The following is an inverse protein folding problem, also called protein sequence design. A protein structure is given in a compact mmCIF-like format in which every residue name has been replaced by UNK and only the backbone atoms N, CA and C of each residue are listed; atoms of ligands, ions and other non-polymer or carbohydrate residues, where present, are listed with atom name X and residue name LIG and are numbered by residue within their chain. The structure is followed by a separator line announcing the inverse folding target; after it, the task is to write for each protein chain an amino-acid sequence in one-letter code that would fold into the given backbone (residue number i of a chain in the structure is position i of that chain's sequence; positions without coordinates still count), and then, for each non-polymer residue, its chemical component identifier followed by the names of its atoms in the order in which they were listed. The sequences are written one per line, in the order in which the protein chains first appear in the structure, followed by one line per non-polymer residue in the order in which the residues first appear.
data_IF_313200472070
#
_entry.id   IF_313200472070
#
_cell.length_a   1.000
_cell.length_b   1.000
_cell.length_c   1.000
_cell.angle_alpha   90.00
_cell.angle_beta   90.00
_cell.angle_gamma   90.00
#
_symmetry.space_group_name_H-M   'P 1'
#
loop_
_entity.id
_entity.type
_entity.pdbx_description
1 polymer ?
#
# COMPACT_ATOMS: atom_id res chain seq x y z
N UNK A 1 -18.95 48.93 -42.40
CA UNK A 1 -19.02 47.58 -42.12
C UNK A 1 -17.81 47.35 -41.30
N UNK A 2 -17.19 47.31 -40.35
CA UNK A 2 -15.88 46.27 -40.28
C UNK A 2 -16.47 45.43 -39.06
N UNK A 3 -15.21 44.65 -39.39
CA UNK A 3 -15.37 43.36 -39.12
C UNK A 3 -14.85 43.58 -37.71
N UNK A 4 -15.56 43.03 -36.05
CA UNK A 4 -14.71 43.32 -34.78
C UNK A 4 -14.18 41.83 -34.74
N UNK A 5 -12.66 41.60 -34.66
CA UNK A 5 -11.93 40.99 -34.05
C UNK A 5 -12.41 40.58 -32.80
N UNK A 6 -12.83 39.43 -32.25
CA UNK A 6 -12.55 38.07 -31.37
C UNK A 6 -11.19 37.72 -30.64
N UNK A 7 -10.65 38.46 -29.80
CA UNK A 7 -9.61 37.55 -29.09
C UNK A 7 -9.89 36.34 -28.11
N UNK A 8 -8.98 35.77 -28.38
CA UNK A 8 -8.93 34.43 -27.77
C UNK A 8 -8.68 34.56 -26.60
N UNK A 9 -9.71 34.18 -25.45
CA UNK A 9 -9.15 34.25 -23.52
C UNK A 9 -8.32 32.97 -23.76
N UNK A 10 -7.00 33.22 -23.18
CA UNK A 10 -5.85 32.61 -22.65
C UNK A 10 -6.28 32.01 -21.69
N UNK A 11 -7.12 30.59 -21.79
CA UNK A 11 -7.31 30.29 -19.53
C UNK A 11 -5.49 29.95 -19.05
N UNK A 12 -5.71 31.08 -18.29
CA UNK A 12 -4.56 30.73 -17.35
C UNK A 12 -4.63 28.93 -16.33
N UNK A 13 -4.04 27.95 -17.17
CA UNK A 13 -4.00 26.72 -15.92
C UNK A 13 -3.08 27.17 -15.18
N UNK A 14 -3.17 27.42 -13.54
CA UNK A 14 -2.61 27.42 -12.33
C UNK A 14 -2.08 25.63 -12.24
N UNK A 15 -1.05 25.48 -12.23
CA UNK A 15 -0.38 24.91 -11.74
C UNK A 15 -1.40 24.15 -10.23
N UNK A 16 -1.64 23.04 -10.36
CA UNK A 16 -2.98 22.08 -9.09
C UNK A 16 -1.44 20.93 -8.29
N UNK A 17 -0.88 21.75 -7.43
CA UNK A 17 -0.29 20.92 -6.73
C UNK A 17 -1.18 19.46 -5.57
N UNK A 18 -0.97 18.56 -6.17
CA UNK A 18 -1.72 17.34 -5.36
C UNK A 18 -0.27 17.30 -4.62
N UNK A 19 -0.72 16.82 -3.87
CA UNK A 19 0.65 16.95 -2.28
C UNK A 19 0.76 15.57 -2.49
N UNK A 20 1.70 14.90 -3.11
CA UNK A 20 3.01 14.00 -3.00
C UNK A 20 2.96 13.99 -1.34
N UNK A 21 3.37 12.44 -0.30
CA UNK A 21 3.63 12.37 0.65
C UNK A 21 5.12 12.40 0.63
N UNK A 22 5.40 14.00 0.61
CA UNK A 22 7.35 14.42 0.55
C UNK A 22 7.26 14.79 1.53
N UNK A 23 7.48 14.26 2.58
CA UNK A 23 8.18 14.98 3.83
C UNK A 23 9.87 15.92 4.00
N UNK A 24 9.89 17.38 3.91
CA UNK A 24 11.00 18.01 3.62
C UNK A 24 11.57 17.94 5.14
N UNK A 25 12.56 17.35 5.37
CA UNK A 25 13.23 17.39 6.75
C UNK A 25 14.48 18.50 7.17
N UNK A 26 14.10 19.13 8.05
CA UNK A 26 14.90 20.27 8.60
C UNK A 26 15.57 19.06 10.19
N UNK A 27 16.87 19.18 9.76
CA UNK A 27 17.89 18.43 10.41
C UNK A 27 18.01 19.73 11.90
N UNK A 28 18.31 18.62 12.70
CA UNK A 28 19.06 19.26 14.14
C UNK A 28 20.09 17.85 14.34
N UNK A 29 21.41 18.36 14.79
CA UNK A 29 21.70 16.94 15.11
C UNK A 29 22.80 17.13 16.46
N UNK A 30 23.35 16.22 16.78
CA UNK A 30 24.26 15.50 18.07
C UNK A 30 23.83 15.29 19.41
N UNK A 31 24.69 15.08 20.33
CA UNK A 31 25.78 13.58 20.09
C UNK A 31 25.07 12.76 21.51
N UNK A 32 26.02 11.23 20.88
CA UNK A 32 26.72 10.34 21.97
C UNK A 32 27.02 10.51 23.09
N UNK A 33 26.64 9.12 23.83
CA UNK A 33 27.34 8.69 25.05
C UNK A 33 27.00 7.07 24.51
N UNK A 34 27.67 6.32 25.07
CA UNK A 34 27.91 4.55 24.99
C UNK A 34 28.57 4.55 26.58
N UNK A 35 28.24 3.49 27.45
CA UNK A 35 29.00 2.75 27.27
C UNK A 35 28.42 1.79 27.98
N UNK A 36 29.97 0.62 27.63
CA UNK A 36 30.23 -1.06 27.59
C UNK A 36 29.44 -1.09 29.02
N UNK A 37 29.05 -2.74 28.96
CA UNK A 37 29.15 -3.88 29.84
C UNK A 37 28.81 -5.33 29.39
N UNK A 38 29.92 -5.82 29.72
CA UNK A 38 30.46 -7.58 29.49
C UNK A 38 29.86 -8.35 30.86
N UNK A 39 29.21 -9.56 30.49
CA UNK A 39 29.16 -10.44 31.27
C UNK A 39 28.92 -12.22 30.94
N UNK A 40 29.61 -12.98 30.49
CA UNK A 40 30.14 -13.74 30.76
C UNK A 40 28.78 -15.14 31.17
N UNK A 41 28.75 -16.20 29.84
CA UNK A 41 28.95 -17.54 30.43
C UNK A 41 28.47 -18.41 32.04
N UNK A 42 27.51 -19.77 31.29
CA UNK A 42 28.01 -20.68 31.96
C UNK A 42 26.73 -21.64 30.90
N UNK A 43 27.81 -22.43 30.85
CA UNK A 43 27.34 -24.15 29.99
C UNK A 43 26.89 -24.50 30.97
N UNK A 44 25.78 -26.12 31.02
CA UNK A 44 25.87 -27.08 31.68
C UNK A 44 25.21 -28.06 30.44
N UNK A 45 25.55 -29.16 29.99
CA UNK A 45 25.26 -30.25 29.38
C UNK A 45 24.42 -31.16 30.38
N UNK A 46 23.28 -32.03 30.08
CA UNK A 46 22.60 -33.13 30.28
C UNK A 46 21.71 -34.10 29.59
N UNK A 47 22.45 -35.19 29.36
CA UNK A 47 22.41 -36.37 29.29
C UNK A 47 20.66 -36.91 28.82
N UNK A 48 21.07 -37.50 27.32
CA UNK A 48 19.62 -38.21 26.67
C UNK A 48 19.14 -39.44 27.40
N UNK A 49 17.82 -39.24 27.63
CA UNK A 49 16.96 -40.23 27.82
C UNK A 49 15.44 -40.48 26.56
N UNK A 50 15.45 -41.58 26.48
CA UNK A 50 14.53 -41.34 25.04
C UNK A 50 13.49 -42.02 26.16
N UNK A 51 12.11 -41.68 25.85
CA UNK A 51 10.57 -42.31 26.06
C UNK A 51 9.97 -42.34 25.33
N UNK A 52 8.63 -42.51 25.11
CA UNK A 52 7.81 -43.03 23.64
C UNK A 52 7.16 -41.90 23.49
N UNK A 53 6.81 -42.38 22.26
CA UNK A 53 5.48 -41.48 20.85
C UNK A 53 4.61 -41.60 21.41
N UNK A 54 4.39 -40.68 22.47
CA UNK A 54 3.28 -40.24 22.58
C UNK A 54 2.78 -39.27 21.27
N UNK A 55 0.77 -39.64 20.62
CA UNK A 55 0.16 -38.85 19.90
C UNK A 55 0.28 -37.60 20.08
N UNK A 56 0.83 -36.54 19.41
CA UNK A 56 0.81 -35.05 19.80
C UNK A 56 -0.49 -34.91 18.93
N UNK A 57 -1.47 -34.52 20.11
CA UNK A 57 -2.75 -33.43 19.21
C UNK A 57 -1.71 -32.40 18.81
N UNK A 58 -1.85 -32.22 18.05
CA UNK A 58 -1.56 -30.68 17.31
C UNK A 58 -2.41 -29.51 17.99
N UNK A 59 -2.05 -28.63 18.91
CA UNK A 59 -2.44 -27.65 19.56
C UNK A 59 -3.00 -27.04 18.61
N UNK A 60 -3.97 -25.91 18.15
CA UNK A 60 -4.29 -24.78 17.20
C UNK A 60 -3.31 -23.98 17.64
N UNK A 61 -2.17 -23.17 17.26
CA UNK A 61 -1.52 -22.25 17.45
C UNK A 61 -2.25 -21.12 18.01
N UNK A 62 -2.04 -20.55 18.70
CA UNK A 62 -2.88 -19.07 19.82
C UNK A 62 -2.67 -18.41 18.28
N UNK A 63 -3.68 -17.72 18.01
CA UNK A 63 -4.29 -16.60 17.14
C UNK A 63 -3.18 -15.49 17.14
N UNK A 64 -3.10 -14.94 16.12
CA UNK A 64 -1.32 -14.00 16.64
C UNK A 64 -2.24 -12.86 17.30
N UNK A 65 -1.52 -11.72 17.87
CA UNK A 65 -2.33 -10.70 19.01
C UNK A 65 -2.37 -9.61 17.11
N UNK A 66 -3.46 -9.36 17.85
CA UNK A 66 -3.53 -7.98 16.63
C UNK A 66 -2.76 -7.16 16.54
N UNK A 67 -2.23 -7.05 15.19
CA UNK A 67 -1.40 -6.77 14.61
C UNK A 67 -0.47 -7.03 14.70
N UNK A 68 0.26 -8.59 14.70
CA UNK A 68 1.35 -9.14 14.43
C UNK A 68 1.47 -9.03 12.86
N UNK A 69 2.80 -8.84 12.25
CA UNK A 69 2.94 -9.23 10.90
C UNK A 69 3.62 -11.04 10.82
N UNK A 70 3.10 -10.81 9.48
CA UNK A 70 3.44 -12.32 9.16
C UNK A 70 4.68 -12.96 9.27
N UNK A 71 4.56 -13.95 9.94
CA UNK A 71 6.29 -14.50 10.19
C UNK A 71 6.69 -14.96 8.41
N UNK A 72 7.87 -14.34 7.81
CA UNK A 72 8.24 -14.97 6.80
C UNK A 72 9.56 -15.82 7.14
N UNK A 73 9.44 -15.94 5.80
CA UNK A 73 11.11 -17.78 5.94
C UNK A 73 11.94 -16.23 5.77
N UNK A 74 13.27 -16.20 6.26
CA UNK A 74 14.44 -15.78 6.49
C UNK A 74 15.61 -16.07 5.08
N UNK A 75 15.20 -17.08 4.55
CA UNK A 75 15.87 -17.62 3.31
C UNK A 75 14.71 -17.66 1.83
N UNK A 76 15.58 -16.41 1.30
CA UNK A 76 15.01 -16.08 0.09
C UNK A 76 14.36 -16.85 -0.59
N UNK A 77 14.98 -17.96 -0.79
CA UNK A 77 14.60 -19.43 -1.84
C UNK A 77 13.02 -19.61 -1.01
N UNK A 78 13.39 -19.72 0.35
CA UNK A 78 11.81 -20.74 1.11
C UNK A 78 10.83 -19.41 0.54
N UNK A 79 11.55 -18.36 0.96
CA UNK A 79 10.33 -16.64 1.03
C UNK A 79 10.08 -16.97 -0.15
N UNK A 80 10.74 -17.11 -1.19
CA UNK A 80 9.74 -17.15 -3.13
C UNK A 80 9.04 -18.48 -3.12
N UNK A 81 9.15 -19.60 -2.59
CA UNK A 81 8.44 -20.88 -2.23
C UNK A 81 7.29 -20.76 -1.83
N UNK A 82 7.33 -20.15 -1.03
CA UNK A 82 5.68 -19.40 -0.11
C UNK A 82 5.10 -18.49 -0.66
N UNK A 83 5.71 -17.56 -1.47
CA UNK A 83 5.11 -16.83 -2.30
C UNK A 83 4.25 -17.01 -3.16
N UNK A 84 4.87 -18.19 -3.56
CA UNK A 84 4.32 -19.02 -4.94
C UNK A 84 2.82 -19.67 -4.59
N UNK A 85 3.26 -20.44 -3.54
CA UNK A 85 1.89 -21.13 -2.52
C UNK A 85 1.05 -20.03 -2.21
N UNK A 86 0.78 -19.21 -1.97
CA UNK A 86 0.23 -17.95 -1.69
C UNK A 86 -0.55 -17.66 -2.72
N UNK A 87 0.28 -16.87 -3.93
CA UNK A 87 -0.10 -16.49 -5.08
C UNK A 87 -1.32 -17.84 -5.97
N UNK A 88 -1.10 -18.82 -5.51
CA UNK A 88 -1.81 -20.03 -5.60
C UNK A 88 -2.83 -20.32 -5.08
N UNK A 89 -3.13 -20.14 -3.54
CA UNK A 89 -4.02 -20.11 -2.91
C UNK A 89 -5.31 -19.17 -3.22
N UNK A 90 -4.63 -17.92 -3.72
CA UNK A 90 -5.05 -16.53 -3.67
C UNK A 90 -6.17 -16.59 -5.07
N UNK A 91 -5.64 -17.72 -6.06
CA UNK A 91 -6.42 -17.85 -7.19
C UNK A 91 -7.38 -19.20 -7.09
N UNK A 92 -6.93 -19.92 -6.26
CA UNK A 92 -7.87 -21.33 -6.11
C UNK A 92 -9.03 -20.77 -5.38
N UNK A 93 -10.67 -21.08 -6.20
CA UNK A 93 -11.67 -20.92 -6.08
C UNK A 93 -12.49 -21.54 -4.61
N UNK A 94 -11.84 -22.80 -4.46
CA UNK A 94 -11.82 -23.88 -2.96
C UNK A 94 -11.50 -22.74 -2.12
N UNK A 95 -10.59 -22.15 -2.00
CA UNK A 95 -9.50 -21.31 -0.62
C UNK A 95 -10.61 -21.06 0.51
N UNK A 96 -10.93 -21.03 1.39
CA UNK A 96 -11.43 -20.81 2.82
C UNK A 96 -11.24 -18.78 3.07
N UNK A 97 -12.18 -18.54 3.09
CA UNK A 97 -11.77 -16.76 3.76
C UNK A 97 -10.56 -16.45 4.21
N UNK A 98 -10.63 -17.05 5.82
CA UNK A 98 -9.20 -17.08 6.61
C UNK A 98 -8.43 -17.26 5.81
N UNK A 99 -8.31 -18.18 4.86
CA UNK A 99 -7.08 -18.99 4.03
C UNK A 99 -6.61 -18.11 3.21
N UNK A 100 -7.24 -17.06 2.52
CA UNK A 100 -6.91 -16.21 1.76
C UNK A 100 -6.70 -14.98 2.08
N UNK A 101 -7.20 -14.34 3.02
CA UNK A 101 -6.70 -13.35 4.15
C UNK A 101 -5.26 -13.63 4.50
N UNK A 102 -4.83 -14.69 5.04
CA UNK A 102 -3.70 -15.02 5.76
C UNK A 102 -3.06 -15.04 4.38
N UNK A 103 -3.01 -15.40 3.25
CA UNK A 103 -2.23 -15.60 2.42
C UNK A 103 -1.94 -14.27 1.57
N UNK A 104 -3.05 -13.46 1.29
CA UNK A 104 -2.96 -11.67 1.34
C UNK A 104 -2.09 -11.68 1.88
N UNK A 105 -1.75 -11.36 3.25
CA UNK A 105 -1.59 -10.34 3.99
C UNK A 105 0.82 -11.22 4.25
N UNK A 106 0.57 -12.21 4.13
CA UNK A 106 2.30 -12.36 3.70
C UNK A 106 2.67 -12.76 2.33
N UNK A 107 1.58 -12.64 1.18
CA UNK A 107 1.97 -12.32 0.07
C UNK A 107 2.75 -10.70 0.25
N UNK A 108 1.79 -9.87 0.64
CA UNK A 108 1.95 -8.44 0.85
C UNK A 108 3.37 -8.37 1.50
N UNK A 109 3.35 -8.91 2.59
CA UNK A 109 4.56 -8.67 3.52
C UNK A 109 5.83 -9.52 2.72
N UNK A 110 5.95 -10.47 1.84
CA UNK A 110 6.74 -10.80 1.06
C UNK A 110 7.44 -9.84 -0.30
N UNK A 111 6.18 -9.38 -0.85
CA UNK A 111 6.65 -8.40 -1.93
C UNK A 111 7.13 -7.18 -1.15
N UNK A 112 7.00 -6.98 -0.04
CA UNK A 112 7.29 -5.72 0.52
C UNK A 112 8.82 -6.44 0.91
N UNK A 113 9.07 -7.38 1.72
CA UNK A 113 10.56 -7.72 2.27
C UNK A 113 11.52 -8.17 0.90
N UNK A 114 11.11 -8.36 -0.20
CA UNK A 114 11.78 -9.01 -1.52
C UNK A 114 12.24 -7.35 -2.15
N UNK A 115 11.02 -6.40 -2.15
CA UNK A 115 11.23 -5.02 -2.54
C UNK A 115 12.21 -4.55 -1.88
N UNK A 116 12.73 -4.60 -0.83
CA UNK A 116 13.86 -3.82 -0.34
C UNK A 116 15.20 -5.17 -0.17
N UNK A 117 15.09 -6.02 -0.84
CA UNK A 117 16.38 -6.77 -1.23
C UNK A 117 16.57 -7.30 -2.67
N UNK A 118 16.80 -6.14 -3.51
CA UNK A 118 17.07 -5.97 -5.33
C UNK A 118 18.53 -7.72 -5.16
N UNK A 119 19.32 -8.03 -4.12
CA UNK A 119 20.37 -8.64 -4.07
C UNK A 119 19.93 -9.93 -3.67
N UNK A 120 18.15 -10.25 -3.63
CA UNK A 120 17.30 -11.38 -3.82
C UNK A 120 16.96 -12.03 -4.81
N UNK A 121 16.71 -11.27 -6.06
CA UNK A 121 16.31 -11.31 -7.51
C UNK A 121 16.94 -12.42 -7.62
N UNK A 122 18.11 -12.73 -8.10
CA UNK A 122 19.17 -13.96 -8.76
C UNK A 122 18.81 -15.02 -8.16
N UNK A 123 17.65 -15.08 -6.95
CA UNK A 123 17.55 -16.04 -5.95
C UNK A 123 16.01 -16.58 -5.83
N UNK A 124 15.35 -15.15 -5.97
CA UNK A 124 13.80 -15.53 -6.17
C UNK A 124 13.24 -15.72 -7.40
N UNK A 125 13.91 -14.70 -7.85
CA UNK A 125 12.77 -14.44 -9.50
C UNK A 125 13.03 -16.09 -9.99
N UNK A 126 13.97 -16.49 -10.81
CA UNK A 126 14.15 -17.78 -11.05
C UNK A 126 13.04 -19.19 -10.72
N UNK A 127 12.84 -18.92 -8.84
CA UNK A 127 11.65 -19.66 -8.92
C UNK A 127 10.38 -19.56 -8.75
N UNK A 128 9.74 -18.18 -9.34
CA UNK A 128 8.55 -17.81 -9.62
C UNK A 128 8.35 -18.73 -10.98
N UNK A 129 6.72 -19.67 -11.17
CA UNK A 129 6.77 -20.27 -12.20
C UNK A 129 6.40 -19.08 -13.25
N UNK A 130 6.23 -19.47 -14.64
CA UNK A 130 6.00 -18.65 -15.57
C UNK A 130 4.71 -18.02 -15.91
N UNK A 131 3.49 -19.03 -15.52
CA UNK A 131 1.96 -18.19 -14.87
C UNK A 131 2.00 -17.19 -14.11
N UNK A 132 3.27 -17.49 -13.12
CA UNK A 132 2.90 -16.08 -12.01
C UNK A 132 3.63 -14.87 -12.26
N UNK A 133 4.67 -14.84 -13.31
CA UNK A 133 5.80 -14.50 -14.11
C UNK A 133 5.43 -12.77 -14.01
N UNK A 134 4.26 -12.54 -14.73
CA UNK A 134 4.04 -11.39 -14.95
C UNK A 134 3.50 -10.34 -13.73
N UNK A 135 2.50 -11.33 -12.68
CA UNK A 135 2.21 -10.84 -11.07
C UNK A 135 3.22 -10.45 -10.34
N UNK A 136 4.39 -11.12 -10.60
CA UNK A 136 5.44 -11.31 -9.48
C UNK A 136 5.93 -10.13 -9.81
N UNK A 137 6.69 -9.93 -11.46
CA UNK A 137 7.22 -8.68 -11.91
C UNK A 137 6.75 -7.34 -11.85
N UNK A 138 5.20 -7.31 -12.00
CA UNK A 138 4.36 -6.18 -11.91
C UNK A 138 4.19 -5.99 -10.29
N UNK A 139 3.66 -6.47 -9.29
CA UNK A 139 3.69 -6.47 -7.72
C UNK A 139 5.19 -5.89 -7.27
N UNK A 140 5.90 -6.77 -7.20
CA UNK A 140 7.71 -6.57 -7.19
C UNK A 140 8.22 -4.92 -7.63
N UNK A 141 7.90 -4.77 -8.86
CA UNK A 141 8.49 -3.47 -9.98
C UNK A 141 7.52 -2.30 -8.94
N UNK A 142 5.96 -2.23 -8.39
CA UNK A 142 5.35 -1.35 -8.22
C UNK A 142 5.55 -0.88 -6.65
N UNK A 143 6.48 -2.07 -5.61
CA UNK A 143 6.66 -2.21 -4.64
C UNK A 143 7.80 -1.02 -4.62
N UNK A 144 8.65 -1.39 -5.09
CA UNK A 144 10.17 -0.72 -5.11
C UNK A 144 9.53 1.01 -5.56
N UNK A 145 8.50 1.21 -6.61
CA UNK A 145 8.68 2.47 -7.12
C UNK A 145 8.02 3.13 -5.96
N UNK A 146 6.62 2.44 -5.23
CA UNK A 146 6.66 3.09 -4.00
C UNK A 146 7.59 3.77 -2.98
N UNK A 147 8.24 2.46 -2.60
CA UNK A 147 9.39 2.23 -1.75
C UNK A 147 10.25 3.32 -1.94
N UNK A 148 10.82 3.73 -3.33
CA UNK A 148 12.18 4.76 -3.83
C UNK A 148 11.13 6.43 -3.20
N UNK A 149 10.15 6.64 -3.84
CA UNK A 149 9.49 8.10 -3.00
C UNK A 149 8.88 7.64 -1.87
N UNK A 150 8.96 6.71 -0.49
CA UNK A 150 8.15 7.01 0.52
C UNK A 150 9.62 7.06 1.58
N UNK A 151 10.35 8.34 2.00
CA UNK A 151 11.22 8.21 3.19
C UNK A 151 10.95 7.38 4.17
N UNK A 152 12.23 6.92 5.00
CA UNK A 152 11.67 5.77 6.38
C UNK A 152 11.27 6.93 7.84
N UNK A 153 10.55 6.66 8.57
CA UNK A 153 10.48 7.77 9.45
C UNK A 153 10.49 7.20 10.83
N UNK A 154 10.64 8.26 12.21
CA UNK A 154 11.06 7.74 13.36
C UNK A 154 9.63 8.18 14.34
N UNK A 155 8.33 8.63 13.38
CA UNK A 155 7.72 8.61 14.15
C UNK A 155 6.16 8.41 13.25
N UNK A 156 5.10 7.36 13.52
CA UNK A 156 3.88 7.24 13.23
C UNK A 156 3.11 8.29 12.74
N UNK A 157 2.16 8.23 12.25
CA UNK A 157 1.16 9.38 11.62
C UNK A 157 0.16 9.64 12.50
N UNK A 158 -0.81 10.32 12.61
CA UNK A 158 -2.42 10.83 13.12
C UNK A 158 -2.94 10.69 12.55
N UNK A 159 -3.27 9.03 12.28
CA UNK A 159 -3.50 8.50 11.52
C UNK A 159 -4.99 7.81 11.75
N UNK A 160 -6.33 7.45 11.74
CA UNK A 160 -7.05 6.21 11.96
C UNK A 160 -7.38 4.87 10.56
N UNK A 161 -7.02 4.16 10.96
CA UNK A 161 -7.02 3.09 10.39
C UNK A 161 -8.90 2.37 10.87
N UNK A 162 -9.24 2.36 9.62
CA UNK A 162 -10.80 1.80 9.82
C UNK A 162 -11.27 0.42 8.54
N UNK A 163 -11.82 -0.40 9.02
CA UNK A 163 -12.29 -1.40 7.87
C UNK A 163 -12.18 -0.65 6.25
N UNK A 164 -12.16 -0.87 5.38
CA UNK A 164 -12.03 -0.43 4.00
C UNK A 164 -13.73 -0.50 3.06
N UNK A 165 -13.91 1.10 2.47
CA UNK A 165 -15.41 0.34 2.29
C UNK A 165 -15.92 -0.78 1.66
N UNK A 166 -17.03 -1.72 1.47
CA UNK A 166 -17.32 -2.76 1.16
C UNK A 166 -17.10 -2.87 -0.41
N UNK A 167 -16.48 -4.01 -0.76
CA UNK A 167 -15.74 -4.62 -2.39
C UNK A 167 -16.91 -4.19 -3.11
N UNK A 168 -18.11 -4.63 -2.86
CA UNK A 168 -18.80 -4.47 -3.56
C UNK A 168 -19.60 -2.76 -3.98
N UNK A 169 -19.76 -2.00 -2.86
CA UNK A 169 -19.91 -0.80 -3.12
C UNK A 169 -18.33 0.36 -3.84
N UNK A 170 -17.78 -0.55 -3.67
CA UNK A 170 -16.48 0.50 -4.04
C UNK A 170 -16.24 -0.43 -5.60
N UNK A 171 -16.80 -1.35 -6.47
CA UNK A 171 -16.71 -1.68 -7.33
C UNK A 171 -18.05 -1.14 -8.33
N UNK A 172 -19.14 -0.74 -7.47
CA UNK A 172 -20.06 0.04 -8.09
C UNK A 172 -20.02 1.76 -8.55
N UNK A 173 -19.26 2.13 -7.52
CA UNK A 173 -18.65 3.24 -7.77
C UNK A 173 -17.57 3.77 -8.53
N UNK A 174 -16.62 3.15 -8.90
CA UNK A 174 -15.65 2.49 -10.02
C UNK A 174 -16.10 2.61 -11.32
N UNK A 175 -17.14 1.64 -11.29
CA UNK A 175 -18.06 1.64 -12.62
C UNK A 175 -18.59 2.58 -13.00
N UNK A 176 -19.08 3.73 -12.02
CA UNK A 176 -20.25 4.67 -12.18
C UNK A 176 -19.26 5.70 -12.78
N UNK A 177 -17.89 5.99 -11.96
CA UNK A 177 -16.76 6.93 -12.42
C UNK A 177 -16.32 6.71 -13.53
N UNK A 178 -16.16 5.19 -14.36
CA UNK A 178 -15.86 4.85 -15.46
C UNK A 178 -16.37 4.95 -16.57
N UNK A 179 -17.49 4.74 -16.42
CA UNK A 179 -18.95 4.93 -16.99
C UNK A 179 -19.26 6.65 -17.74
N UNK A 180 -18.97 7.22 -16.35
CA UNK A 180 -18.88 9.24 -16.63
C UNK A 180 -17.54 9.26 -17.27
N UNK A 181 -16.69 9.25 -16.83
CA UNK A 181 -15.67 9.80 -17.07
C UNK A 181 -14.97 9.28 -18.20
N UNK A 182 -15.00 7.79 -18.96
CA UNK A 182 -13.86 7.11 -19.43
C UNK A 182 -12.65 6.61 -19.14
N UNK A 183 -12.73 6.91 -17.87
CA UNK A 183 -11.52 6.48 -17.20
C UNK A 183 -11.66 5.20 -16.43
N UNK A 184 -10.75 4.24 -17.01
CA UNK A 184 -10.84 2.68 -16.58
C UNK A 184 -10.86 2.38 -14.86
N UNK A 185 -11.56 1.34 -14.55
CA UNK A 185 -12.30 1.31 -13.01
C UNK A 185 -10.72 1.02 -12.59
N UNK A 186 -10.21 -0.04 -13.27
CA UNK A 186 -9.01 -0.78 -12.47
C UNK A 186 -7.96 0.48 -12.52
N UNK A 187 -7.85 1.87 -12.73
CA UNK A 187 -6.73 3.04 -12.52
C UNK A 187 -7.37 3.82 -11.20
N UNK A 188 -9.00 3.89 -11.29
CA UNK A 188 -9.24 4.08 -10.34
C UNK A 188 -9.20 3.87 -8.68
N UNK A 189 -9.29 2.34 -9.30
CA UNK A 189 -9.33 1.25 -7.95
C UNK A 189 -7.62 1.30 -8.03
N UNK A 190 -6.30 1.34 -8.41
CA UNK A 190 -5.34 1.19 -8.84
C UNK A 190 -4.94 2.52 -7.00
N UNK A 191 -5.19 3.53 -7.72
CA UNK A 191 -5.00 4.99 -7.06
C UNK A 191 -5.53 4.70 -6.00
N UNK A 192 -6.74 4.39 -5.71
CA UNK A 192 -7.04 4.49 -4.19
C UNK A 192 -6.64 3.11 -3.34
N UNK A 193 -6.20 2.24 -4.39
CA UNK A 193 -5.16 0.96 -3.17
C UNK A 193 -3.63 2.14 -2.87
N UNK A 194 -3.37 2.87 -3.47
CA UNK A 194 -1.95 3.44 -3.48
C UNK A 194 -2.01 4.57 -1.80
N UNK A 195 -3.33 5.23 -2.44
CA UNK A 195 -3.87 6.67 -1.66
C UNK A 195 -3.93 6.45 -0.32
N UNK A 196 -5.04 5.55 0.16
CA UNK A 196 -5.76 5.02 1.31
C UNK A 196 -5.82 3.46 1.74
N UNK A 197 -5.25 2.52 0.99
CA UNK A 197 -5.69 1.13 0.77
C UNK A 197 -7.25 0.83 0.91
N UNK A 198 -8.31 1.85 -0.21
CA UNK A 198 -8.91 1.37 0.04
C UNK A 198 -9.95 2.16 0.95
N UNK A 199 -9.48 3.27 1.31
CA UNK A 199 -10.21 4.29 2.39
C UNK A 199 -10.07 4.17 3.65
N UNK A 200 -9.04 2.76 3.62
CA UNK A 200 -8.99 1.85 5.15
C UNK A 200 -8.10 3.50 6.25
N UNK A 201 -6.98 3.70 5.49
CA UNK A 201 -6.68 5.40 5.93
C UNK A 201 -7.20 6.95 6.16
N UNK A 202 -7.57 6.98 7.07
CA UNK A 202 -8.58 7.93 7.54
C UNK A 202 -7.29 9.28 8.18
N UNK A 203 -6.95 10.37 7.28
CA UNK A 203 -5.96 11.75 8.11
C UNK A 203 -5.90 12.23 7.07
N UNK A 204 -4.86 13.18 7.27
CA UNK A 204 -4.49 13.82 5.84
C UNK A 204 -3.19 14.17 5.87
N UNK A 205 -2.88 14.12 4.58
CA UNK A 205 -1.63 13.81 4.23
C UNK A 205 -0.86 14.91 4.58
N UNK A 206 0.54 15.26 4.72
CA UNK A 206 1.63 16.23 4.86
C UNK A 206 1.29 17.50 4.16
N UNK A 207 0.93 17.46 3.30
CA UNK A 207 0.21 18.20 2.16
C UNK A 207 -0.94 18.92 2.45
N UNK A 208 -1.92 18.41 3.48
CA UNK A 208 -3.21 18.40 3.91
C UNK A 208 -3.86 17.58 2.73
N UNK A 209 -3.93 16.96 1.86
CA UNK A 209 -4.82 16.19 1.01
C UNK A 209 -5.64 15.42 2.14
N UNK A 210 -7.02 14.50 1.81
CA UNK A 210 -7.94 14.68 2.37
C UNK A 210 -9.00 13.05 1.80
N UNK A 211 -9.60 12.65 2.58
CA UNK A 211 -10.51 11.34 2.26
C UNK A 211 -10.12 10.49 1.61
N UNK A 212 -10.57 9.81 1.10
CA UNK A 212 -9.90 8.00 0.23
C UNK A 212 -9.37 8.39 -0.79
N UNK A 213 -9.74 9.57 -1.40
CA UNK A 213 -8.68 9.26 -3.25
C UNK A 213 -7.69 10.40 -2.72
N UNK A 214 -7.46 11.24 -1.61
CA UNK A 214 -6.11 11.89 -0.83
C UNK A 214 -5.93 13.37 -2.02
N UNK A 215 -7.67 14.12 -2.05
CA UNK A 215 -7.44 15.27 -2.78
C UNK A 215 -7.12 16.47 -1.93
N UNK A 216 -6.73 17.60 -2.12
CA UNK A 216 -6.63 18.46 -2.01
C UNK A 216 -7.46 19.68 -1.74
N UNK A 217 -8.26 19.92 -0.46
CA UNK A 217 -9.56 20.46 -0.92
C UNK A 217 -9.82 21.29 -2.14
N UNK A 218 -8.88 22.45 -2.90
CA UNK A 218 -9.17 23.19 -3.71
C UNK A 218 -9.01 22.53 -4.85
N UNK A 219 -8.38 21.14 -5.30
CA UNK A 219 -8.69 20.24 -6.48
C UNK A 219 -9.87 19.81 -6.37
N UNK A 220 -10.32 19.15 -4.82
CA UNK A 220 -11.77 18.65 -4.63
C UNK A 220 -12.88 19.43 -4.93
N UNK A 221 -13.04 20.83 -4.61
CA UNK A 221 -13.96 21.79 -4.74
C UNK A 221 -14.10 22.19 -6.59
N UNK A 222 -13.15 21.81 -7.44
CA UNK A 222 -13.30 22.05 -8.69
C UNK A 222 -13.63 20.60 -9.51
N UNK A 223 -13.37 18.95 -9.06
CA UNK A 223 -13.66 18.38 -9.47
C UNK A 223 -15.08 17.79 -8.87
N UNK A 224 -15.16 17.83 -7.68
CA UNK A 224 -15.95 17.20 -6.61
C UNK A 224 -17.81 17.49 -6.87
N UNK A 225 -17.75 18.45 -7.93
CA UNK A 225 -19.57 18.75 -7.88
C UNK A 225 -19.89 18.76 -7.03
N UNK A 226 -19.40 19.69 -5.64
CA UNK A 226 -20.10 20.02 -4.20
C UNK A 226 -20.50 18.69 -3.47
N UNK A 227 -20.09 18.00 -3.81
CA UNK A 227 -19.97 16.58 -3.07
C UNK A 227 -18.76 16.72 -2.04
N UNK A 228 -18.79 15.68 -0.91
CA UNK A 228 -18.36 15.34 0.15
C UNK A 228 -16.55 14.59 0.20
N UNK A 229 -15.96 15.26 -0.18
CA UNK A 229 -14.20 14.65 0.13
C UNK A 229 -14.15 13.88 0.50
N UNK A 230 -14.55 13.57 1.87
CA UNK A 230 -14.68 11.85 2.33
C UNK A 230 -15.38 11.08 2.25
N UNK A 231 -16.47 11.60 1.20
CA UNK A 231 -17.04 10.14 0.42
C UNK A 231 -16.77 9.50 -0.29
N UNK A 232 -16.24 8.02 -0.13
CA UNK A 232 -15.40 7.16 -0.92
C UNK A 232 -16.40 7.31 -2.29
N UNK A 233 -17.66 7.53 -2.64
CA UNK A 233 -18.11 7.40 -3.77
C UNK A 233 -17.87 9.14 -4.76
N UNK A 234 -18.00 9.81 -4.09
CA UNK A 234 -17.71 11.51 -4.40
C UNK A 234 -16.50 11.85 -4.89
N UNK A 235 -15.48 11.32 -4.11
CA UNK A 235 -14.07 11.21 -4.44
C UNK A 235 -13.54 10.29 -5.43
N UNK A 236 -14.20 9.03 -5.68
CA UNK A 236 -13.83 8.04 -6.53
C UNK A 236 -14.64 8.76 -8.31
N UNK A 237 -15.87 9.57 -7.87
CA UNK A 237 -16.16 10.41 -9.22
C UNK A 237 -15.42 11.73 -9.50
N UNK A 238 -14.94 12.20 -8.74
CA UNK A 238 -14.12 13.81 -8.90
C UNK A 238 -12.66 13.22 -9.35
N UNK A 239 -12.08 11.77 -8.89
CA UNK A 239 -10.83 11.38 -9.47
C UNK A 239 -10.91 11.14 -10.71
N UNK A 240 -12.31 10.56 -11.06
CA UNK A 240 -12.23 10.13 -12.64
C UNK A 240 -12.56 11.51 -13.17
N UNK A 241 -13.34 12.59 -12.72
CA UNK A 241 -13.34 13.49 -13.39
C UNK A 241 -12.07 14.55 -13.79
N UNK A 242 -11.46 14.06 -12.85
CA UNK A 242 -9.58 14.74 -12.80
C UNK A 242 -9.05 14.24 -13.56
N UNK A 243 -9.14 13.36 -13.84
CA UNK A 243 -8.18 12.17 -14.77
C UNK A 243 -8.38 12.82 -16.09
N UNK A 244 -9.60 12.25 -16.62
CA UNK A 244 -10.35 12.93 -17.62
C UNK A 244 -10.27 14.15 -18.51
N UNK A 245 -10.34 15.16 -16.98
CA UNK A 245 -9.91 16.47 -17.67
C UNK A 245 -8.48 16.77 -17.85
N UNK A 246 -7.36 15.75 -17.54
CA UNK A 246 -6.24 15.52 -17.44
C UNK A 246 -5.77 15.12 -18.81
N UNK A 247 -6.89 14.79 -19.80
CA UNK A 247 -6.49 13.76 -20.98
C UNK A 247 -6.11 12.60 -20.82
N UNK A 248 -6.56 11.98 -19.89
CA UNK A 248 -6.51 10.20 -19.47
C UNK A 248 -6.40 9.54 -20.64
N UNK A 249 -7.63 9.71 -21.41
CA UNK A 249 -8.09 8.93 -22.62
C UNK A 249 -6.84 9.07 -23.76
N UNK A 250 -5.84 10.15 -23.51
CA UNK A 250 -4.36 9.95 -25.21
C UNK A 250 -3.16 9.96 -24.27
N UNK A 251 -3.31 10.22 -22.69
CA UNK A 251 -2.31 10.00 -22.48
C UNK A 251 -2.16 9.67 -21.15
N UNK A 252 -2.77 8.76 -20.28
CA UNK A 252 -2.39 8.14 -18.94
C UNK A 252 -1.61 8.47 -18.47
N UNK A 253 -0.51 8.43 -18.88
CA UNK A 253 0.71 8.59 -17.92
C UNK A 253 0.71 9.98 -17.61
N UNK A 254 0.68 10.78 -18.10
CA UNK A 254 0.84 12.55 -18.02
C UNK A 254 -0.32 12.91 -17.19
N UNK A 255 -2.07 12.59 -17.17
CA UNK A 255 -2.42 12.28 -16.45
C UNK A 255 -2.51 11.78 -14.80
N UNK A 256 -2.22 10.86 -14.91
CA UNK A 256 -1.73 10.05 -13.14
C UNK A 256 -0.78 11.01 -12.86
N UNK A 257 0.39 11.51 -13.97
CA UNK A 257 1.46 12.12 -13.21
C UNK A 257 1.05 13.63 -12.24
N UNK A 258 -0.18 14.57 -13.23
CA UNK A 258 -0.53 14.98 -12.41
C UNK A 258 -1.81 14.92 -11.58
N UNK A 259 -1.92 13.98 -10.93
CA UNK A 259 -2.31 13.34 -9.65
C UNK A 259 -1.62 13.46 -8.78
N UNK A 260 -0.08 13.04 -9.11
CA UNK A 260 0.76 13.12 -8.10
C UNK A 260 2.66 13.34 -8.95
N UNK A 261 3.01 14.43 -8.56
CA UNK A 261 4.07 15.04 -9.57
C UNK A 261 4.99 13.96 -9.04
N UNK A 262 5.27 12.50 -9.25
CA UNK A 262 6.05 11.55 -9.51
C UNK A 262 5.94 10.36 -9.83
N UNK A 263 7.25 9.95 -10.79
CA UNK A 263 7.28 9.13 -11.96
C UNK A 263 6.97 7.88 -11.36
N UNK A 264 7.52 7.53 -10.03
CA UNK A 264 7.73 6.84 -9.10
C UNK A 264 5.84 6.14 -9.48
N UNK A 265 5.08 7.12 -8.85
CA UNK A 265 3.67 6.90 -8.46
C UNK A 265 3.20 6.47 -10.13
N UNK A 266 3.30 7.52 -10.79
CA UNK A 266 2.90 6.64 -12.15
C UNK A 266 3.21 5.06 -12.12
N UNK A 267 4.83 4.83 -12.39
CA UNK A 267 5.08 3.54 -12.47
C UNK A 267 4.30 2.35 -11.87
N UNK A 268 3.86 2.90 -10.00
CA UNK A 268 3.27 1.98 -9.30
C UNK A 268 1.92 2.10 -9.48
N UNK A 269 1.55 2.62 -9.74
CA UNK A 269 -0.54 3.03 -10.54
C UNK A 269 -0.87 2.29 -11.38
N UNK A 270 0.38 2.28 -12.83
CA UNK A 270 -0.08 1.18 -13.84
C UNK A 270 0.40 -0.05 -13.65
N UNK A 271 1.56 -0.96 -12.86
CA UNK A 271 1.29 -1.53 -12.70
C UNK A 271 0.18 -2.75 -11.81
N UNK A 272 -0.13 -1.63 -11.19
CA UNK A 272 -1.42 -2.19 -10.12
C UNK A 272 -2.64 -1.96 -10.80
N UNK A 273 -3.09 -1.21 -12.05
CA UNK A 273 -3.95 -1.10 -12.98
C UNK A 273 -3.88 -2.10 -13.23
N UNK A 274 -2.82 -2.38 -14.20
CA UNK A 274 -2.65 -3.50 -14.99
C UNK A 274 -2.92 -4.71 -14.54
N UNK A 275 -2.48 -5.40 -12.97
CA UNK A 275 -2.87 -6.37 -12.54
C UNK A 275 -4.21 -6.31 -12.46
N UNK A 276 -4.63 -5.41 -11.86
CA UNK A 276 -6.28 -5.40 -11.63
C UNK A 276 -6.89 -5.63 -12.68
N UNK A 277 -6.82 -5.13 -13.85
CA UNK A 277 -7.57 -5.29 -15.13
C UNK A 277 -7.00 -7.10 -16.03
N UNK A 278 -6.22 -7.30 -15.67
CA UNK A 278 -5.79 -8.74 -16.42
C UNK A 278 -5.88 -10.12 -15.49
N UNK A 279 -6.29 -9.88 -14.09
CA UNK A 279 -6.08 -10.75 -13.17
C UNK A 279 -7.29 -10.73 -11.84
N UNK A 280 -8.57 -11.42 -12.16
CA UNK A 280 -9.69 -11.54 -11.12
C UNK A 280 -8.98 -12.16 -9.79
N UNK A 281 -7.84 -12.22 -9.89
CA UNK A 281 -7.51 -11.67 -7.88
C UNK A 281 -6.91 -11.21 -7.62
N UNK A 282 -6.39 -10.36 -8.50
CA UNK A 282 -5.67 -9.10 -8.04
C UNK A 282 -6.40 -8.13 -6.78
N UNK A 283 -7.47 -7.45 -7.29
CA UNK A 283 -8.70 -6.63 -6.91
C UNK A 283 -8.67 -7.20 -5.17
N UNK A 284 -9.75 -8.56 -5.45
CA UNK A 284 -9.72 -9.23 -3.87
C UNK A 284 -8.55 -9.40 -2.99
N UNK A 285 -7.16 -9.74 -3.94
CA UNK A 285 -6.06 -9.93 -2.86
C UNK A 285 -5.93 -8.52 -2.46
N UNK A 286 -5.33 -7.28 -3.16
CA UNK A 286 -5.27 -6.24 -2.38
C UNK A 286 -6.30 -5.83 -1.57
N UNK A 287 -7.47 -5.99 -1.98
CA UNK A 287 -8.79 -5.59 -0.92
C UNK A 287 -7.99 -6.36 0.61
N UNK A 288 -7.93 -6.99 0.88
CA UNK A 288 -7.26 -7.71 2.42
C UNK A 288 -5.77 -7.65 2.61
N UNK A 289 -4.91 -6.85 2.02
CA UNK A 289 -4.04 -6.01 2.16
C UNK A 289 -4.07 -5.07 3.35
N UNK A 290 -3.20 -5.02 4.57
CA UNK A 290 -3.14 -4.41 5.65
C UNK A 290 -2.23 -2.68 5.20
N UNK A 291 -2.59 -1.87 5.91
CA UNK A 291 -1.78 -0.81 6.27
C UNK A 291 -0.50 -0.86 6.81
N UNK A 292 0.60 -0.96 6.03
CA UNK A 292 1.91 -0.77 6.49
C UNK A 292 2.56 0.70 6.29
N UNK A 293 3.44 1.37 7.65
CA UNK A 293 3.92 2.17 7.61
C UNK A 293 5.59 2.19 7.35
N UNK A 294 6.14 3.21 6.35
CA UNK A 294 7.60 3.12 6.48
C UNK A 294 8.39 3.56 7.68
N UNK A 295 9.09 3.24 8.49
CA UNK A 295 9.69 3.48 9.32
C UNK A 295 11.26 3.01 9.80
N UNK A 296 12.11 3.75 9.97
CA UNK A 296 13.80 3.48 10.60
C UNK A 296 13.82 2.63 11.10
N UNK A 297 12.35 1.79 11.38
CA UNK A 297 12.79 0.47 12.08
C UNK A 297 12.71 -0.61 11.16
N UNK A 298 12.30 -0.31 10.30
CA UNK A 298 11.73 -1.01 9.24
C UNK A 298 9.65 -1.06 8.35
N UNK A 299 9.67 -1.37 8.77
CA UNK A 299 7.81 -1.89 8.26
C UNK A 299 7.24 -1.87 9.22
N UNK A 300 6.08 -0.51 9.44
CA UNK A 300 5.49 -1.09 10.49
C UNK A 300 3.78 -0.85 10.39
N UNK A 301 3.48 -2.38 10.86
CA UNK A 301 1.43 -2.86 10.89
C UNK A 301 0.87 -1.75 11.13
N UNK A 302 0.13 -1.17 10.81
CA UNK A 302 -0.75 -0.22 11.50
C UNK A 302 -2.27 -1.02 11.30
N UNK A 303 -2.24 -1.51 12.03
CA UNK A 303 -4.14 -2.71 12.14
C UNK A 303 -5.10 -1.76 11.93
N UNK A 304 -6.25 -2.38 11.59
CA UNK A 304 -7.66 -1.67 11.78
C UNK A 304 -7.78 -1.35 13.39
N UNK A 305 -8.76 0.13 13.91
CA UNK A 305 -8.46 0.56 15.17
C UNK A 305 -7.28 0.85 15.59
N UNK A 306 -5.89 1.43 14.98
CA UNK A 306 -4.96 2.22 15.13
C UNK A 306 -5.72 3.24 15.37
N UNK A 307 -5.78 4.36 16.27
CA UNK A 307 -6.08 5.79 15.90
C UNK A 307 -5.26 6.43 16.92
N UNK A 308 -4.50 7.81 16.69
CA UNK A 308 -3.72 8.57 17.12
C UNK A 308 -4.09 9.57 16.41
N UNK A 309 -4.51 10.32 17.77
CA UNK A 309 -4.64 12.28 17.64
C UNK A 309 -3.64 13.13 17.30
N UNK A 310 -2.12 12.75 17.59
CA UNK A 310 -0.76 13.15 17.16
C UNK A 310 0.04 12.35 16.50
N UNK A 311 1.15 12.07 15.99
CA UNK A 311 2.12 11.60 15.89
C UNK A 311 3.05 11.46 17.00
N UNK A 312 3.26 10.12 17.09
CA UNK A 312 3.89 9.36 18.00
C UNK A 312 5.02 8.56 17.86
N UNK A 313 5.88 8.55 18.69
CA UNK A 313 8.10 7.88 18.46
C UNK A 313 6.74 6.28 17.83
N UNK A 314 7.95 5.78 16.93
CA UNK A 314 8.09 4.67 16.45
C UNK A 314 8.19 2.79 17.58
N UNK A 315 9.06 3.88 18.60
CA UNK A 315 9.94 3.16 19.13
C UNK A 315 8.81 3.06 20.22
N UNK A 316 7.95 3.60 21.35
CA UNK A 316 6.89 3.50 22.06
C UNK A 316 6.04 2.60 21.03
N UNK A 317 5.47 3.19 20.22
CA UNK A 317 4.49 2.34 19.78
C UNK A 317 4.58 0.82 19.57
N UNK A 318 6.19 0.47 19.30
CA UNK A 318 6.40 -0.82 18.96
C UNK A 318 6.79 -1.80 20.81
N UNK A 319 7.19 -0.62 21.13
CA UNK A 319 7.36 -1.28 22.79
C UNK A 319 5.71 -1.87 23.15
N UNK A 320 4.72 -1.38 22.82
CA UNK A 320 3.27 -1.42 23.49
C UNK A 320 3.18 -2.23 22.27
N UNK A 321 3.11 -2.63 21.03
CA UNK A 321 2.99 -3.62 19.98
C UNK A 321 3.90 -4.03 19.70
N UNK A 322 4.53 -5.18 19.86
CA UNK A 322 5.46 -6.00 19.50
C UNK A 322 4.70 -6.64 17.82
N UNK A 323 5.72 -6.48 16.80
CA UNK A 323 5.41 -6.96 15.62
C UNK A 323 6.21 -8.25 14.75
#
# INVERSE_FOLDING_TARGET
MTPVRRNPTVAATAPVFLGAITLLVVGCSSPTVKPNATAMTASTAATAGAAPLASRTVAAAPNPPLGAQPQLASDPAQLADDLVADERALRDPSTAEPALTAAAHREQAAYRAIGRHPDWDSITRPRIPPELSGVYDRNLDARRQLQAMTPAKDTLPAWRIEPPVPADELMHDYHAAESETGVGWNYLAAINLVETRFGSINGASTAGAQGPMQFLPSTFATYGQGGDINSPRDSIMAAGRFLSANGFANDPDRAIYGYNHAHEYVQAVDQYAALIAADPAAFPTYYRWDVYYVTTAGDVLLPVGYAEAAPIAVADYLAAHPQ
#
